data_IF_585156073345
#
_entry.id   IF_585156073345
#
_cell.length_a   1.000
_cell.length_b   1.000
_cell.length_c   1.000
_cell.angle_alpha   90.00
_cell.angle_beta   90.00
_cell.angle_gamma   90.00
#
_symmetry.space_group_name_H-M   'P 1'
#
loop_
_entity.id
_entity.type
_entity.pdbx_description
1 polymer ?
#
# COMPACT_ATOMS: atom_id res chain seq x y z
N UNK A 1 -9.97 -55.26 23.86
CA UNK A 1 -9.88 -54.76 22.32
C UNK A 1 -10.32 -53.05 21.99
N UNK A 2 -8.85 -52.47 22.92
CA UNK A 2 -8.99 -51.07 22.72
C UNK A 2 -7.60 -50.49 22.69
N UNK A 3 -6.34 -51.70 22.32
CA UNK A 3 -4.97 -51.38 21.66
C UNK A 3 -4.94 -50.91 20.62
N UNK A 4 -5.98 -51.58 19.47
CA UNK A 4 -5.83 -51.27 18.08
C UNK A 4 -6.24 -50.06 17.40
N UNK A 5 -6.74 -48.41 18.28
CA UNK A 5 -7.37 -47.82 18.02
C UNK A 5 -6.42 -46.41 17.53
N UNK A 6 -5.59 -46.81 18.43
CA UNK A 6 -4.01 -45.73 18.86
C UNK A 6 -3.45 -45.66 17.96
N UNK A 7 -2.88 -46.53 17.43
CA UNK A 7 -1.52 -47.10 16.68
C UNK A 7 -2.33 -46.56 15.35
N UNK A 8 -3.25 -46.89 14.92
CA UNK A 8 -3.65 -46.15 13.72
C UNK A 8 -3.96 -44.73 13.63
N UNK A 9 -4.63 -44.02 14.51
CA UNK A 9 -4.06 -42.50 14.70
C UNK A 9 -2.61 -42.32 14.00
N UNK A 10 -1.19 -42.79 14.71
CA UNK A 10 -0.09 -42.21 14.76
C UNK A 10 0.69 -42.35 13.50
N UNK A 11 -0.42 -43.33 12.57
CA UNK A 11 0.44 -43.98 11.36
C UNK A 11 -0.42 -42.87 10.46
N UNK A 12 -1.41 -42.19 10.46
CA UNK A 12 -1.67 -41.04 9.83
C UNK A 12 -1.61 -39.63 9.57
N UNK A 13 -0.48 -39.05 10.47
CA UNK A 13 0.22 -38.05 10.94
C UNK A 13 1.54 -38.37 9.62
N UNK A 14 1.25 -38.57 8.07
CA UNK A 14 2.53 -38.49 7.73
C UNK A 14 3.00 -37.11 7.87
N UNK A 15 3.94 -37.42 8.39
CA UNK A 15 5.10 -35.81 8.40
C UNK A 15 4.94 -34.90 6.84
N UNK A 16 4.47 -34.50 6.46
CA UNK A 16 4.64 -33.37 5.59
C UNK A 16 5.73 -32.62 5.97
N UNK A 17 7.09 -33.26 5.88
CA UNK A 17 8.57 -32.92 5.80
C UNK A 17 8.15 -31.02 4.83
N UNK A 18 7.74 -30.08 5.69
CA UNK A 18 7.80 -28.88 5.29
C UNK A 18 9.28 -28.71 4.71
N UNK A 19 9.85 -28.82 3.49
CA UNK A 19 11.11 -28.63 2.95
C UNK A 19 11.22 -27.06 2.78
N UNK A 20 11.79 -26.12 3.22
CA UNK A 20 12.41 -24.75 3.02
C UNK A 20 13.05 -25.00 1.66
N UNK A 21 12.40 -23.94 0.77
CA UNK A 21 13.67 -23.81 -0.80
C UNK A 21 14.84 -23.71 -0.14
N UNK A 22 15.69 -23.97 -0.89
CA UNK A 22 16.82 -23.74 -1.03
C UNK A 22 17.35 -22.34 -1.56
N UNK A 23 16.52 -21.44 -2.11
CA UNK A 23 16.81 -20.28 -2.45
C UNK A 23 15.18 -20.02 -2.65
N UNK A 24 15.85 -17.99 -1.84
CA UNK A 24 14.54 -17.50 -1.61
C UNK A 24 14.18 -16.69 -2.60
N UNK A 25 12.40 -16.74 -3.10
CA UNK A 25 12.42 -16.49 -4.31
C UNK A 25 11.28 -14.91 -4.26
N UNK A 26 11.53 -13.90 -4.28
CA UNK A 26 11.09 -12.53 -4.11
C UNK A 26 9.65 -12.74 -4.98
N UNK A 27 9.40 -12.84 -5.80
CA UNK A 27 7.95 -12.78 -6.56
C UNK A 27 7.14 -13.25 -6.03
N UNK A 28 6.93 -14.56 -5.58
CA UNK A 28 6.18 -15.80 -4.93
C UNK A 28 5.91 -15.72 -3.92
N UNK A 29 6.85 -15.20 -2.85
CA UNK A 29 7.11 -14.78 -0.99
C UNK A 29 6.32 -13.95 -1.24
N UNK A 30 6.57 -12.80 -1.63
CA UNK A 30 5.84 -11.00 -1.51
C UNK A 30 4.74 -11.15 -1.89
N UNK A 31 4.56 -11.31 -3.04
CA UNK A 31 2.64 -11.80 -3.57
C UNK A 31 2.13 -12.64 -2.50
N UNK A 32 2.36 -14.12 -2.26
CA UNK A 32 2.09 -14.69 -1.22
C UNK A 32 1.23 -14.04 0.01
N UNK A 33 2.00 -13.16 0.77
CA UNK A 33 2.30 -12.97 2.06
C UNK A 33 1.75 -11.44 2.10
N UNK A 34 1.88 -10.75 1.18
CA UNK A 34 1.25 -9.49 1.17
C UNK A 34 -0.24 -9.54 1.23
N UNK A 35 -0.59 -10.88 0.09
CA UNK A 35 -2.00 -10.92 0.14
C UNK A 35 -2.88 -11.13 1.19
N UNK A 36 -2.16 -12.63 1.90
CA UNK A 36 -2.56 -13.16 3.58
C UNK A 36 -2.95 -11.77 4.08
N UNK A 37 -1.53 -10.92 4.14
CA UNK A 37 -2.19 -9.82 5.18
C UNK A 37 -3.49 -8.70 4.76
N UNK A 38 -3.54 -8.33 3.63
CA UNK A 38 -3.92 -8.09 3.19
C UNK A 38 -5.81 -8.75 3.22
N UNK A 39 -5.90 -9.71 2.81
CA UNK A 39 -7.14 -10.72 3.28
C UNK A 39 -7.52 -11.16 4.70
N UNK A 40 -6.81 -10.97 5.93
CA UNK A 40 -6.43 -10.84 7.02
C UNK A 40 -6.79 -9.66 7.59
N UNK A 41 -6.62 -8.39 6.79
CA UNK A 41 -7.15 -7.10 7.65
C UNK A 41 -6.24 -6.73 8.86
N UNK A 42 -4.93 -7.61 8.69
CA UNK A 42 -3.96 -7.23 9.74
C UNK A 42 -3.37 -5.37 9.61
N UNK A 43 -3.79 -4.87 8.83
CA UNK A 43 -3.40 -3.09 8.88
C UNK A 43 -4.45 -2.67 9.19
N UNK A 44 -5.91 -2.92 9.01
CA UNK A 44 -6.68 -2.45 9.47
C UNK A 44 -7.15 -1.89 10.59
N UNK A 45 -7.04 -0.88 11.55
CA UNK A 45 -7.17 -0.07 12.60
C UNK A 45 -8.84 -0.04 12.54
N UNK A 46 -9.49 -0.68 13.93
CA UNK A 46 -10.88 -0.49 14.68
C UNK A 46 -10.68 0.30 15.83
N UNK A 47 -11.20 1.33 15.95
CA UNK A 47 -11.44 1.67 17.50
C UNK A 47 -11.65 0.92 18.65
N UNK A 48 -11.03 0.77 19.40
CA UNK A 48 -11.00 -0.08 20.89
C UNK A 48 -10.43 0.86 21.94
N UNK A 49 -10.26 0.01 23.08
CA UNK A 49 -9.68 0.27 24.24
C UNK A 49 -8.21 0.03 24.48
N UNK A 50 -7.53 -0.27 23.21
CA UNK A 50 -5.74 0.08 23.50
C UNK A 50 -5.50 1.48 23.20
N UNK A 51 -4.47 1.83 23.62
CA UNK A 51 -3.69 3.44 23.27
C UNK A 51 -3.63 3.44 22.05
N UNK A 52 -4.49 4.58 21.14
CA UNK A 52 -4.31 4.82 20.19
C UNK A 52 -2.42 5.58 19.64
N UNK A 53 -2.31 4.76 18.38
CA UNK A 53 -0.79 5.63 17.72
C UNK A 53 -1.19 5.49 16.56
N UNK A 54 -1.05 6.99 15.74
CA UNK A 54 -1.53 6.98 14.52
C UNK A 54 -0.42 7.66 13.73
N UNK A 55 -0.17 7.27 12.96
CA UNK A 55 1.05 8.04 11.79
C UNK A 55 0.09 8.10 10.60
N UNK A 56 -0.05 9.55 9.83
CA UNK A 56 -0.05 9.87 8.52
C UNK A 56 1.05 9.96 7.53
N UNK A 57 1.00 9.35 6.36
CA UNK A 57 2.42 9.53 5.39
C UNK A 57 2.36 11.09 5.10
N UNK A 58 3.30 11.43 4.75
CA UNK A 58 3.76 12.58 3.76
C UNK A 58 3.40 12.13 2.92
N UNK A 59 1.88 12.08 2.10
CA UNK A 59 1.52 12.25 1.27
C UNK A 59 2.16 12.76 -0.07
N UNK A 60 2.77 11.73 -1.04
CA UNK A 60 3.82 11.49 -2.40
C UNK A 60 2.57 12.38 -3.40
N UNK A 61 3.52 13.39 -3.83
CA UNK A 61 3.22 14.05 -5.13
C UNK A 61 2.35 13.12 -6.27
N UNK A 62 1.52 13.00 -7.15
CA UNK A 62 0.93 12.21 -8.37
C UNK A 62 2.04 12.40 -9.11
N UNK A 63 3.35 13.14 -9.42
CA UNK A 63 3.58 13.77 -10.39
C UNK A 63 4.40 12.59 -11.09
N UNK A 64 4.39 11.70 -10.69
CA UNK A 64 4.78 10.28 -11.06
C UNK A 64 5.50 9.05 -10.10
N UNK A 65 6.54 7.98 -10.49
CA UNK A 65 7.06 7.14 -9.45
C UNK A 65 7.71 7.46 -8.59
N UNK A 66 7.11 6.75 -7.13
CA UNK A 66 8.33 6.93 -6.28
C UNK A 66 9.85 6.68 -6.15
N UNK A 67 10.45 7.16 -5.64
CA UNK A 67 12.23 7.32 -5.67
C UNK A 67 12.76 6.95 -4.06
N UNK A 68 14.12 6.65 -3.82
CA UNK A 68 14.75 5.95 -3.11
C UNK A 68 14.12 7.27 -1.52
N UNK A 69 14.26 8.15 -2.26
CA UNK A 69 13.87 9.02 -0.76
C UNK A 69 12.47 8.79 -0.03
N UNK A 70 11.55 8.55 -0.84
CA UNK A 70 9.98 7.99 -0.76
C UNK A 70 10.30 6.75 0.00
N UNK A 71 11.06 5.38 -0.56
CA UNK A 71 11.55 4.71 0.76
C UNK A 71 12.03 4.49 1.35
N UNK A 72 12.92 5.02 1.67
CA UNK A 72 13.43 5.49 3.07
C UNK A 72 12.57 6.13 4.28
N UNK A 73 11.50 6.97 3.57
CA UNK A 73 10.73 7.74 4.76
C UNK A 73 9.97 6.76 4.82
N UNK A 74 9.01 6.10 4.00
CA UNK A 74 8.06 5.32 3.89
C UNK A 74 8.49 3.84 5.02
N UNK A 75 10.13 3.41 4.84
CA UNK A 75 10.34 2.27 5.32
C UNK A 75 10.66 2.59 7.13
N UNK A 76 10.77 3.97 7.51
CA UNK A 76 11.27 4.58 8.90
C UNK A 76 9.84 4.51 9.57
N UNK A 77 8.61 4.66 8.52
CA UNK A 77 7.14 4.94 9.42
C UNK A 77 6.40 3.65 9.86
N UNK A 78 6.87 2.32 8.65
CA UNK A 78 6.65 1.44 8.57
C UNK A 78 7.51 0.59 9.95
N UNK A 79 8.48 0.63 10.29
CA UNK A 79 9.24 -0.01 11.13
C UNK A 79 8.45 1.06 12.28
N UNK A 80 8.07 1.97 12.63
CA UNK A 80 7.61 2.59 13.85
C UNK A 80 6.56 2.04 13.84
N UNK A 81 5.38 1.78 13.14
CA UNK A 81 3.96 1.59 13.04
C UNK A 81 3.91 -0.13 13.37
N UNK A 82 4.85 -0.81 12.72
CA UNK A 82 4.75 -2.35 12.85
C UNK A 82 5.22 -2.72 14.45
N UNK A 83 5.81 -1.59 15.25
CA UNK A 83 6.61 -1.61 16.17
C UNK A 83 5.63 -1.31 17.50
N UNK A 84 4.67 -0.31 16.96
CA UNK A 84 3.33 -0.19 17.68
C UNK A 84 2.62 -1.24 17.88
N UNK A 85 2.23 -1.74 16.85
CA UNK A 85 1.51 -3.30 16.52
C UNK A 85 2.06 -4.29 17.87
N UNK A 86 3.18 -4.54 17.29
CA UNK A 86 3.47 -5.27 18.19
C UNK A 86 3.69 -5.48 19.81
N UNK A 87 3.42 -3.82 20.45
CA UNK A 87 3.62 -3.27 21.37
C UNK A 87 2.39 -3.18 22.18
N UNK A 88 0.86 -3.34 21.59
CA UNK A 88 -0.50 -3.93 21.87
C UNK A 88 -1.28 -2.51 21.41
N UNK A 89 -0.86 -1.20 20.27
CA UNK A 89 -1.17 -0.25 20.22
C UNK A 89 -2.43 -0.87 19.35
N UNK A 90 -3.36 0.51 19.52
CA UNK A 90 -3.80 0.49 18.29
C UNK A 90 -3.93 1.36 17.29
N UNK A 91 -2.82 0.63 16.46
CA UNK A 91 -1.94 1.23 15.63
C UNK A 91 -2.72 1.94 13.93
N UNK A 92 -2.86 3.08 13.86
CA UNK A 92 -3.55 3.55 12.63
C UNK A 92 -1.90 4.22 11.33
N UNK A 93 -1.67 3.40 10.03
CA UNK A 93 -1.03 4.41 9.67
C UNK A 93 -2.15 4.80 8.03
N UNK A 94 -2.43 6.27 8.01
CA UNK A 94 -3.04 6.82 6.89
C UNK A 94 -2.53 6.75 5.80
N UNK A 95 -2.89 5.57 4.56
CA UNK A 95 -2.12 6.36 3.27
C UNK A 95 -2.94 7.39 3.15
N UNK A 96 -2.03 8.15 1.73
CA UNK A 96 -2.47 9.36 0.75
C UNK A 96 -1.59 9.65 -0.08
N UNK A 97 -1.86 10.25 -0.98
CA UNK A 97 -1.26 11.03 -2.06
C UNK A 97 -1.93 12.81 -2.39
N UNK A 98 -1.12 12.92 -2.62
CA UNK A 98 -1.22 14.87 -2.55
C UNK A 98 -1.03 14.90 -3.85
N UNK A 99 -2.47 15.94 -4.39
CA UNK A 99 -2.67 16.83 -5.95
C UNK A 99 -1.11 17.67 -6.45
N UNK A 100 -0.36 18.39 -5.61
CA UNK A 100 0.70 18.89 -5.92
C UNK A 100 0.62 19.89 -6.90
N UNK A 101 -0.63 20.76 -6.41
CA UNK A 101 -1.14 21.81 -7.93
C UNK A 101 -0.44 21.99 -9.11
N UNK A 102 1.08 22.91 -8.61
CA UNK A 102 1.89 23.16 -9.85
C UNK A 102 2.42 22.16 -10.34
N UNK A 103 2.75 21.45 -9.63
CA UNK A 103 3.89 19.90 -10.25
C UNK A 103 3.44 19.00 -10.81
N UNK A 104 2.24 18.84 -10.59
CA UNK A 104 1.01 17.97 -11.48
C UNK A 104 0.60 18.81 -13.12
N UNK A 105 0.22 20.21 -12.43
CA UNK A 105 -0.43 21.18 -13.50
C UNK A 105 0.68 20.92 -14.84
N UNK A 106 2.16 20.92 -14.42
CA UNK A 106 3.59 21.43 -15.39
C UNK A 106 3.49 20.25 -16.00
N UNK A 107 3.29 18.71 -15.01
CA UNK A 107 3.46 17.12 -16.11
C UNK A 107 1.99 17.23 -17.16
N UNK A 108 1.02 17.66 -16.34
CA UNK A 108 -0.15 17.72 -17.63
C UNK A 108 -0.09 18.33 -18.47
N UNK A 109 0.58 19.60 -18.28
CA UNK A 109 0.77 20.17 -19.32
C UNK A 109 1.73 20.02 -20.54
N UNK A 110 2.74 19.18 -19.73
CA UNK A 110 4.01 18.58 -21.00
C UNK A 110 3.29 17.58 -21.43
N UNK A 111 2.51 16.75 -21.51
CA UNK A 111 1.54 15.66 -21.28
C UNK A 111 0.66 15.83 -22.62
N UNK A 112 0.03 17.24 -22.64
CA UNK A 112 -1.00 17.49 -23.71
C UNK A 112 -0.53 18.07 -24.66
N UNK A 113 1.26 18.58 -24.55
CA UNK A 113 1.90 20.01 -25.76
C UNK A 113 2.56 18.26 -26.26
N UNK A 114 3.28 17.61 -26.17
CA UNK A 114 3.48 16.13 -26.49
C UNK A 114 2.48 15.40 -27.12
N UNK A 115 1.09 15.92 -27.09
CA UNK A 115 -0.09 15.32 -28.09
C UNK A 115 -0.53 16.51 -28.83
N UNK A 116 0.01 17.66 -29.09
CA UNK A 116 -0.36 18.81 -29.87
C UNK A 116 -1.36 19.69 -29.24
N UNK A 117 -1.72 19.64 -28.15
CA UNK A 117 -2.96 20.07 -27.56
C UNK A 117 -1.98 21.40 -26.51
N UNK A 118 -2.82 22.51 -26.99
CA UNK A 118 -2.25 23.38 -25.72
C UNK A 118 -2.97 23.64 -24.52
N UNK A 119 -2.98 24.33 -23.40
CA UNK A 119 -3.30 24.43 -22.39
C UNK A 119 -3.96 25.62 -22.56
N UNK A 120 -3.87 26.74 -23.27
CA UNK A 120 -4.55 27.89 -23.80
C UNK A 120 -6.01 27.81 -24.17
N UNK A 121 -6.20 26.49 -24.86
CA UNK A 121 -7.10 26.28 -26.24
C UNK A 121 -7.96 25.02 -25.43
N UNK A 122 -7.95 25.01 -24.11
CA UNK A 122 -8.49 24.40 -23.03
C UNK A 122 -9.68 24.99 -22.35
N UNK A 123 -10.89 25.03 -21.68
CA UNK A 123 -11.07 25.61 -20.59
C UNK A 123 -11.12 25.22 -19.68
N UNK A 124 -11.14 25.56 -18.37
CA UNK A 124 -10.89 25.21 -17.10
C UNK A 124 -11.28 23.93 -16.65
N UNK A 125 -12.82 23.80 -17.15
CA UNK A 125 -13.21 22.45 -16.83
C UNK A 125 -12.62 21.05 -17.89
N UNK A 126 -12.22 20.86 -18.77
CA UNK A 126 -11.12 20.37 -20.07
C UNK A 126 -10.13 19.68 -19.04
N UNK A 127 -9.15 20.99 -18.76
CA UNK A 127 -8.01 21.28 -18.11
C UNK A 127 -8.02 20.04 -17.12
N UNK A 128 -8.81 20.61 -16.00
CA UNK A 128 -9.38 19.63 -14.68
C UNK A 128 -9.60 18.22 -15.33
N UNK A 129 -10.07 18.12 -16.42
CA UNK A 129 -10.61 16.43 -16.55
C UNK A 129 -9.32 16.09 -16.61
N UNK A 130 -8.92 16.57 -17.66
CA UNK A 130 -6.98 16.40 -18.00
C UNK A 130 -5.75 15.86 -16.69
N UNK A 131 -6.12 16.67 -15.53
CA UNK A 131 -5.36 16.37 -14.69
C UNK A 131 -6.36 15.21 -13.75
N UNK A 132 -7.73 15.20 -13.34
CA UNK A 132 -7.86 13.96 -13.13
C UNK A 132 -7.44 12.55 -13.58
N UNK A 133 -7.49 12.70 -14.86
CA UNK A 133 -7.09 11.58 -15.45
C UNK A 133 -5.69 11.43 -15.39
N UNK A 134 -5.04 12.05 -14.97
CA UNK A 134 -3.46 11.77 -15.08
C UNK A 134 -3.26 11.58 -13.34
N UNK A 135 -4.16 12.36 -12.68
CA UNK A 135 -4.72 11.92 -10.94
C UNK A 135 -4.53 10.17 -10.71
N UNK A 136 -5.92 9.73 -11.53
CA UNK A 136 -6.23 8.42 -11.29
C UNK A 136 -5.10 7.39 -12.13
N UNK A 137 -4.43 7.63 -13.17
CA UNK A 137 -3.12 6.81 -13.47
C UNK A 137 -1.78 7.06 -12.47
N UNK A 138 -1.40 7.87 -11.92
CA UNK A 138 -0.25 7.93 -11.06
C UNK A 138 -0.13 7.30 -9.36
N UNK A 139 -1.66 8.48 -9.07
CA UNK A 139 -2.08 8.18 -7.75
C UNK A 139 -2.12 6.39 -7.81
N UNK A 140 -2.94 5.84 -8.21
CA UNK A 140 -3.04 4.14 -8.21
C UNK A 140 -1.68 3.61 -7.78
N UNK A 141 -0.50 4.26 -9.55
CA UNK A 141 0.96 3.48 -9.75
C UNK A 141 1.29 3.66 -7.97
N UNK A 142 1.11 5.06 -7.60
CA UNK A 142 2.28 4.99 -6.21
C UNK A 142 1.57 4.79 -4.52
N UNK A 143 0.67 4.21 -5.02
CA UNK A 143 0.04 3.25 -3.65
C UNK A 143 0.16 1.46 -4.29
N UNK A 144 0.18 1.18 -5.76
CA UNK A 144 0.98 -0.43 -5.78
C UNK A 144 2.41 -0.24 -5.60
N UNK A 145 3.49 0.91 -5.55
CA UNK A 145 4.17 0.94 -5.48
C UNK A 145 4.50 0.86 -3.67
N UNK A 146 4.35 1.08 -3.16
CA UNK A 146 3.72 1.31 -1.44
C UNK A 146 3.17 -0.12 -0.95
N UNK A 147 2.59 -0.98 -1.58
CA UNK A 147 1.89 -1.97 -1.49
C UNK A 147 3.36 -3.13 -2.17
N UNK A 148 3.82 -2.86 -2.83
CA UNK A 148 5.12 -3.35 -3.40
C UNK A 148 6.68 -3.67 -2.59
N UNK A 149 6.36 -2.66 -1.43
CA UNK A 149 7.70 -2.23 -1.12
C UNK A 149 7.07 -2.84 0.67
N UNK A 150 5.69 -2.93 0.75
CA UNK A 150 5.24 -4.01 1.43
C UNK A 150 4.71 -3.16 3.06
N UNK A 151 5.12 -1.96 2.87
CA UNK A 151 3.99 -1.23 3.49
C UNK A 151 3.06 -1.38 4.25
N UNK A 152 2.95 -1.36 6.14
CA UNK A 152 1.54 -1.79 6.61
C UNK A 152 0.60 -0.85 6.83
N UNK A 153 0.27 0.26 5.73
CA UNK A 153 -1.11 1.03 6.03
C UNK A 153 -2.41 0.47 5.97
N UNK A 154 -2.79 1.18 6.76
CA UNK A 154 -4.53 0.74 6.33
C UNK A 154 -5.13 1.61 5.54
N UNK A 155 -5.13 0.75 4.18
CA UNK A 155 -5.62 0.74 2.55
C UNK A 155 -7.28 1.46 3.07
N UNK A 156 -8.07 1.01 3.80
CA UNK A 156 -9.56 1.33 3.40
C UNK A 156 -9.60 2.64 4.08
N UNK A 157 -8.19 3.42 4.46
CA UNK A 157 -8.42 4.94 4.81
C UNK A 157 -7.58 5.72 3.51
N UNK A 158 -7.39 5.25 2.72
CA UNK A 158 -6.69 6.14 1.59
C UNK A 158 -7.25 7.18 1.54
N UNK A 159 -6.38 8.48 1.45
CA UNK A 159 -6.95 9.30 1.25
C UNK A 159 -6.42 10.54 0.13
N UNK A 160 -6.76 11.17 -0.63
CA UNK A 160 -6.42 12.03 -1.79
C UNK A 160 -6.77 13.80 -1.16
N UNK A 161 -5.86 14.36 -1.00
CA UNK A 161 -5.55 15.58 -1.20
C UNK A 161 -7.04 16.65 -1.51
N UNK A 162 -7.11 16.11 -2.11
CA UNK A 162 -8.66 17.34 -3.11
C UNK A 162 -10.42 15.95 -2.78
N UNK A 163 -10.11 15.02 -2.14
CA UNK A 163 -10.97 14.25 -1.74
C UNK A 163 -12.39 15.07 -1.19
N UNK A 164 -13.64 14.95 -1.21
CA UNK A 164 -14.61 16.16 -1.08
C UNK A 164 -15.32 15.80 0.31
N UNK A 165 -14.62 14.78 1.55
CA UNK A 165 -14.96 14.40 2.62
C UNK A 165 -13.90 14.87 4.08
#
# INVERSE_FOLDING_TARGET
MIIGLEFVILQTLKSTKMSISKTYNPLITEEKWYRHWMKKEYFHAVPDEREPFTIVIPPPNVTGVLHMGHMLNNTIQDIIIRRARMRGYNACWVPGTDHASIATEAKVVKKLSESGINKSDLSREEFLKHAFDWKDKHGGLILDQLQKLGASCDWQRTKFTMDQD
#
